data_IF_206646801868
#
_entry.id   IF_206646801868
#
_cell.length_a   1.000
_cell.length_b   1.000
_cell.length_c   1.000
_cell.angle_alpha   90.00
_cell.angle_beta   90.00
_cell.angle_gamma   90.00
#
_symmetry.space_group_name_H-M   'P 1'
#
loop_
_entity.id
_entity.type
_entity.pdbx_description
1 polymer ?
#
# COMPACT_ATOMS: atom_id res chain seq x y z
N UNK A 1 7.81 10.56 -0.81
CA UNK A 1 6.77 9.96 -0.08
C UNK A 1 6.91 9.00 0.78
N UNK A 2 6.81 8.29 2.16
CA UNK A 2 7.06 7.19 2.81
C UNK A 2 5.35 6.86 3.49
N UNK A 3 4.80 5.46 2.98
CA UNK A 3 3.65 4.93 3.72
C UNK A 3 4.37 4.03 4.78
N UNK A 4 4.46 4.18 5.66
CA UNK A 4 4.54 3.46 6.96
C UNK A 4 4.02 3.12 8.08
N UNK A 5 4.23 1.74 8.11
CA UNK A 5 2.80 0.98 8.86
C UNK A 5 1.95 0.33 8.20
N UNK A 6 1.73 0.08 6.55
CA UNK A 6 0.71 0.17 5.89
C UNK A 6 0.25 -1.07 6.45
N UNK A 7 -1.29 -0.55 6.04
CA UNK A 7 -2.34 -2.00 5.86
C UNK A 7 -2.82 -2.54 7.63
N UNK A 8 -1.69 -2.25 8.78
CA UNK A 8 -2.25 -2.54 10.10
C UNK A 8 -3.66 -2.75 10.53
N UNK A 9 -4.57 -1.90 9.89
CA UNK A 9 -6.26 -1.70 9.70
C UNK A 9 -6.50 -1.89 8.78
N UNK A 10 -8.04 -2.05 8.57
CA UNK A 10 -8.33 -1.60 7.35
C UNK A 10 -8.87 -0.43 6.85
N UNK A 11 -9.24 -0.17 5.98
CA UNK A 11 -9.28 1.49 5.80
C UNK A 11 -10.83 1.30 4.87
N UNK A 12 -11.46 2.56 5.88
CA UNK A 12 -12.57 3.09 5.66
C UNK A 12 -12.76 3.91 4.41
N UNK A 13 -13.92 4.02 4.23
CA UNK A 13 -14.31 4.65 2.99
C UNK A 13 -13.35 5.86 2.30
N UNK A 14 -13.37 6.85 3.58
CA UNK A 14 -12.81 8.06 3.13
C UNK A 14 -11.42 7.87 2.95
N UNK A 15 -10.34 7.30 4.15
CA UNK A 15 -9.01 6.54 3.79
C UNK A 15 -8.88 6.05 2.81
N UNK A 16 -9.88 5.19 1.65
CA UNK A 16 -9.38 4.36 0.63
C UNK A 16 -9.63 5.69 -0.25
N UNK A 17 -10.74 6.38 -0.41
CA UNK A 17 -10.57 7.46 -1.63
C UNK A 17 -9.46 8.56 -1.33
N UNK A 18 -8.98 8.66 -0.24
CA UNK A 18 -7.66 9.84 -0.21
C UNK A 18 -6.72 9.01 -0.52
N UNK A 19 -6.46 7.73 0.03
CA UNK A 19 -5.51 6.85 -0.55
C UNK A 19 -5.21 6.95 -2.47
N UNK A 20 -6.18 6.71 -2.44
CA UNK A 20 -6.22 6.67 -4.32
C UNK A 20 -6.12 7.63 -5.10
N UNK A 21 -6.78 9.15 -4.42
CA UNK A 21 -6.13 10.47 -4.83
C UNK A 21 -4.20 10.95 -4.50
N UNK A 22 -4.14 10.32 -3.57
CA UNK A 22 -2.75 10.57 -3.61
C UNK A 22 -1.74 9.62 -4.04
N UNK A 23 -1.73 8.38 -4.61
CA UNK A 23 -1.76 7.67 -5.68
C UNK A 23 -1.74 7.95 -6.76
N UNK A 24 -2.95 8.39 -7.23
CA UNK A 24 -3.00 8.58 -8.54
C UNK A 24 -1.97 9.81 -9.03
N UNK A 25 -1.93 10.55 -7.93
CA UNK A 25 -1.55 12.58 -8.51
C UNK A 25 0.67 11.67 -8.35
N UNK A 26 0.67 10.74 -8.02
CA UNK A 26 2.00 9.86 -7.51
C UNK A 26 2.19 9.38 -8.74
N UNK A 27 1.61 8.81 -8.83
CA UNK A 27 1.57 7.67 -10.42
C UNK A 27 2.45 8.05 -11.33
N UNK A 28 3.17 7.12 -11.86
CA UNK A 28 4.23 7.78 -13.38
C UNK A 28 5.06 9.06 -12.76
N UNK A 29 4.87 10.07 -11.67
CA UNK A 29 5.84 11.57 -11.61
C UNK A 29 6.69 11.39 -10.40
N UNK A 30 6.72 10.69 -9.46
CA UNK A 30 7.37 10.80 -8.50
C UNK A 30 7.48 9.47 -7.34
N UNK A 31 8.62 9.13 -7.26
CA UNK A 31 9.04 7.81 -6.17
C UNK A 31 8.39 7.61 -4.83
N UNK A 32 7.68 6.88 -4.42
CA UNK A 32 6.69 6.51 -3.29
C UNK A 32 7.19 4.75 -2.97
N UNK A 33 7.65 5.31 -1.64
CA UNK A 33 8.13 4.05 -0.66
C UNK A 33 7.17 3.28 0.42
N UNK A 34 6.92 2.43 0.31
CA UNK A 34 5.26 1.94 1.10
C UNK A 34 6.02 0.33 2.35
N UNK A 35 6.12 0.95 3.15
CA UNK A 35 6.45 -0.15 4.59
C UNK A 35 5.16 -0.60 4.77
N UNK A 36 5.33 -2.11 5.10
CA UNK A 36 4.07 -2.74 5.68
C UNK A 36 4.82 -3.87 6.25
N UNK A 37 3.89 -4.48 7.21
CA UNK A 37 3.74 -5.71 8.05
C UNK A 37 3.34 -7.01 7.41
N UNK A 38 2.33 -6.43 6.56
CA UNK A 38 1.36 -7.53 5.51
C UNK A 38 2.20 -7.80 4.04
N UNK A 39 1.87 -8.97 3.66
CA UNK A 39 2.41 -9.73 2.16
C UNK A 39 1.73 -8.63 1.41
N UNK A 40 1.37 -8.47 0.24
CA UNK A 40 1.19 -7.58 -0.66
C UNK A 40 -0.09 -8.35 -0.70
N UNK A 41 -0.19 -9.99 -1.32
CA UNK A 41 -1.29 -10.36 -1.51
C UNK A 41 -2.44 -10.27 -0.48
N UNK A 42 -2.10 -9.51 0.97
CA UNK A 42 -3.12 -9.52 1.55
C UNK A 42 -3.78 -7.78 1.69
N UNK A 43 -3.22 -6.69 1.16
CA UNK A 43 -3.44 -5.46 0.84
C UNK A 43 -5.21 -5.27 0.14
N UNK A 44 -5.37 -6.08 -0.88
CA UNK A 44 -6.38 -5.93 -1.66
C UNK A 44 -7.23 -6.28 -0.25
N UNK A 45 -7.26 -7.37 0.50
CA UNK A 45 -8.17 -7.56 1.94
C UNK A 45 -8.16 -5.47 3.09
N UNK A 46 -7.14 -5.31 3.08
CA UNK A 46 -7.13 -4.38 4.14
C UNK A 46 -7.57 -3.24 3.09
N UNK A 47 -7.49 -2.91 1.85
CA UNK A 47 -7.98 -1.86 1.43
C UNK A 47 -10.01 -1.54 1.29
N UNK A 48 -10.08 -3.40 0.61
CA UNK A 48 -11.43 -3.67 0.61
C UNK A 48 -12.59 -2.78 -0.57
N UNK A 49 -13.25 -2.79 -0.72
CA UNK A 49 -13.91 -2.52 -2.19
C UNK A 49 -13.30 -2.74 -3.09
N UNK A 50 -13.60 -4.18 -4.13
CA UNK A 50 -12.73 -4.78 -5.44
C UNK A 50 -12.42 -3.79 -6.49
N UNK A 51 -13.52 -2.88 -6.70
CA UNK A 51 -12.50 -1.61 -7.37
C UNK A 51 -11.85 -1.15 -7.39
N UNK A 52 -11.78 -0.35 -6.09
CA UNK A 52 -10.87 0.60 -5.93
C UNK A 52 -9.52 -0.53 -5.32
N UNK A 53 -9.53 -1.31 -4.57
CA UNK A 53 -8.45 -1.83 -4.35
C UNK A 53 -7.84 -1.89 -5.41
N UNK A 54 -7.88 -3.03 -6.83
CA UNK A 54 -7.54 -3.29 -8.00
C UNK A 54 -7.18 -1.94 -8.16
N UNK A 55 -7.28 -0.77 -8.47
CA UNK A 55 -6.98 0.34 -9.41
C UNK A 55 -5.77 0.89 -8.04
N UNK A 56 -5.74 1.01 -7.23
CA UNK A 56 -4.81 1.35 -6.40
C UNK A 56 -3.37 0.46 -6.39
N UNK A 57 -3.84 -0.97 -5.96
CA UNK A 57 -2.74 -1.93 -6.32
C UNK A 57 -2.54 -2.15 -7.81
N UNK A 58 -2.90 -2.21 -8.75
CA UNK A 58 -2.29 -1.66 -10.04
C UNK A 58 -1.24 -0.44 -10.05
N UNK A 59 -1.78 0.60 -9.62
CA UNK A 59 -0.75 1.63 -9.57
C UNK A 59 0.36 1.29 -8.88
N UNK A 60 0.02 0.78 -7.58
CA UNK A 60 1.62 0.95 -6.72
C UNK A 60 2.24 -0.67 -6.85
N UNK A 61 1.77 -1.68 -7.50
CA UNK A 61 2.27 -2.97 -7.26
C UNK A 61 3.13 -3.28 -8.78
N UNK A 62 2.68 -2.74 -9.83
CA UNK A 62 2.75 -3.18 -10.78
C UNK A 62 4.01 -3.02 -11.37
N UNK A 63 4.13 -1.67 -11.31
CA UNK A 63 5.77 -0.64 -11.36
C UNK A 63 6.62 -0.89 -10.11
N UNK A 64 6.31 -1.89 -9.24
CA UNK A 64 7.32 -1.61 -7.62
C UNK A 64 8.43 -2.64 -7.92
N UNK A 65 9.49 -2.44 -6.75
CA UNK A 65 10.22 -2.88 -6.25
C UNK A 65 9.84 -3.31 -5.20
N UNK A 66 9.63 -4.99 -5.36
CA UNK A 66 9.14 -5.77 -3.88
C UNK A 66 10.56 -6.09 -3.43
N UNK A 67 10.69 -5.93 -1.68
CA UNK A 67 11.70 -6.54 -1.07
C UNK A 67 11.06 -6.42 -0.16
N UNK A 68 11.19 -8.66 0.01
CA UNK A 68 10.97 -8.96 1.33
C UNK A 68 11.52 -9.12 2.61
N UNK A 69 11.49 -8.69 3.22
CA UNK A 69 12.57 -8.83 4.84
C UNK A 69 12.35 -9.55 5.74
N UNK A 70 13.14 -9.97 5.98
CA UNK A 70 13.07 -12.02 7.00
C UNK A 70 13.87 -11.62 8.06
N UNK A 71 13.85 -11.95 9.10
CA UNK A 71 14.63 -12.31 10.57
C UNK A 71 13.58 -11.71 11.65
N UNK A 72 14.30 -11.66 13.03
CA UNK A 72 13.63 -11.62 13.90
C UNK A 72 13.38 -9.90 14.00
N UNK A 73 12.35 -10.04 15.24
CA UNK A 73 12.34 -8.47 15.56
C UNK A 73 13.57 -7.77 16.08
N UNK A 74 13.92 -7.17 16.07
CA UNK A 74 14.64 -5.68 16.21
C UNK A 74 14.62 -5.18 17.32
N UNK A 75 12.95 -5.00 17.74
CA UNK A 75 12.84 -4.50 18.81
C UNK A 75 12.70 -5.42 20.15
N UNK A 76 13.86 -4.86 20.86
CA UNK A 76 14.05 -6.20 22.16
C UNK A 76 13.26 -5.51 23.33
#
# INVERSE_FOLDING_TARGET
MILDDFGLQSLDNLKRQDLMEIIEDRHGKKSTIIASQLPVDSWHEVIAEQTIADAILDRIVHNALRIELKGESMRK
#
